data_IF_966956179128
#
_entry.id   IF_966956179128
#
_cell.length_a   1.000
_cell.length_b   1.000
_cell.length_c   1.000
_cell.angle_alpha   90.00
_cell.angle_beta   90.00
_cell.angle_gamma   90.00
#
_symmetry.space_group_name_H-M   'P 1'
#
loop_
_entity.id
_entity.type
_entity.pdbx_description
1 polymer ?
#
# COMPACT_ATOMS: atom_id res chain seq x y z
N UNK A 1 -20.77 -2.67 4.85
CA UNK A 1 -19.39 -1.90 4.09
C UNK A 1 -19.75 -0.81 3.41
N UNK A 2 -19.15 0.37 3.77
CA UNK A 2 -19.71 1.54 3.07
C UNK A 2 -18.17 2.26 2.40
N UNK A 3 -18.74 3.15 1.57
CA UNK A 3 -17.34 3.57 0.84
C UNK A 3 -17.19 2.83 -0.71
N UNK A 4 -16.42 3.05 -1.61
CA UNK A 4 -16.21 2.95 -2.69
C UNK A 4 -15.07 2.08 -3.35
N UNK A 5 -14.97 0.73 -3.78
CA UNK A 5 -13.87 0.33 -3.88
C UNK A 5 -13.38 0.21 -5.36
N UNK A 6 -12.91 0.70 -6.08
CA UNK A 6 -12.61 1.03 -7.58
C UNK A 6 -11.43 0.17 -8.11
N UNK A 7 -10.62 -0.74 -6.90
CA UNK A 7 -9.51 -1.77 -7.26
C UNK A 7 -9.85 -2.70 -6.43
N UNK A 8 -10.03 -3.82 -7.21
CA UNK A 8 -9.73 -5.25 -6.12
C UNK A 8 -8.47 -5.68 -5.84
N UNK A 9 -8.00 -6.29 -4.96
CA UNK A 9 -7.07 -7.30 -4.85
C UNK A 9 -5.98 -7.07 -5.80
N UNK A 10 -6.61 -8.19 -6.98
CA UNK A 10 -5.58 -8.63 -7.70
C UNK A 10 -5.53 -7.49 -8.68
N UNK A 11 -5.80 -6.89 -9.24
CA UNK A 11 -5.69 -5.30 -9.83
C UNK A 11 -4.60 -4.43 -9.21
N UNK A 12 -4.55 -4.34 -7.74
CA UNK A 12 -2.99 -3.76 -7.28
C UNK A 12 -2.44 -4.63 -7.46
N UNK A 13 -2.34 -6.24 -7.26
CA UNK A 13 -1.07 -7.02 -6.93
C UNK A 13 -0.70 -6.83 -8.69
N UNK A 14 -1.44 -6.69 -9.50
CA UNK A 14 -0.65 -6.65 -10.83
C UNK A 14 -0.26 -5.51 -11.16
N UNK A 15 -0.69 -4.65 -10.36
CA UNK A 15 0.33 -3.16 -11.18
C UNK A 15 1.42 -2.88 -10.20
N UNK A 16 1.34 -3.42 -9.02
CA UNK A 16 2.53 -4.00 -8.35
C UNK A 16 3.75 -4.78 -8.43
N UNK A 17 3.42 -5.83 -9.22
CA UNK A 17 4.16 -7.15 -9.54
C UNK A 17 4.76 -6.20 -11.17
N UNK A 18 3.81 -5.69 -11.97
CA UNK A 18 4.42 -4.76 -12.98
C UNK A 18 5.61 -3.80 -13.01
N UNK A 19 4.96 -2.95 -11.82
CA UNK A 19 6.15 -1.95 -11.23
C UNK A 19 7.41 -2.34 -10.58
N UNK A 20 7.60 -3.53 -9.68
CA UNK A 20 8.46 -4.17 -9.25
C UNK A 20 9.38 -4.74 -10.81
N UNK A 21 9.17 -5.24 -11.65
CA UNK A 21 9.46 -6.07 -12.37
C UNK A 21 10.71 -4.90 -13.48
N UNK A 22 9.26 -3.76 -13.37
CA UNK A 22 10.23 -2.66 -14.24
C UNK A 22 11.35 -1.61 -13.50
N UNK A 23 11.25 -2.05 -12.56
CA UNK A 23 11.60 -1.11 -11.01
C UNK A 23 11.02 0.20 -10.97
N UNK A 24 9.82 0.26 -11.33
CA UNK A 24 9.30 1.89 -11.23
C UNK A 24 8.45 1.91 -9.52
N UNK A 25 8.18 2.68 -9.30
CA UNK A 25 7.19 3.12 -8.35
C UNK A 25 5.92 3.01 -8.63
N UNK A 26 5.16 2.45 -7.85
CA UNK A 26 3.61 2.38 -7.88
C UNK A 26 3.06 3.32 -6.65
N UNK A 27 2.33 3.87 -6.74
CA UNK A 27 1.27 4.63 -5.61
C UNK A 27 -0.24 4.12 -5.77
N UNK A 28 -0.46 4.13 -4.36
CA UNK A 28 -1.87 4.24 -4.10
C UNK A 28 -2.64 5.03 -3.31
N UNK A 29 -4.16 5.81 -3.32
CA UNK A 29 -5.03 6.25 -2.52
C UNK A 29 -5.09 5.42 -1.64
N UNK A 30 -5.10 5.46 -0.29
CA UNK A 30 -5.49 4.35 0.75
C UNK A 30 -5.76 5.24 1.83
N UNK A 31 -7.44 5.19 2.20
CA UNK A 31 -7.50 5.83 3.31
C UNK A 31 -8.13 5.07 4.11
N UNK A 32 -9.59 4.55 3.47
CA UNK A 32 -10.25 3.27 4.28
C UNK A 32 -9.77 1.94 4.70
N UNK A 33 -9.83 1.09 5.85
CA UNK A 33 -9.39 -0.21 6.37
C UNK A 33 -9.47 -1.26 5.30
N UNK A 34 -10.38 -1.06 4.31
CA UNK A 34 -10.80 -2.20 3.50
C UNK A 34 -9.98 -2.03 2.18
N UNK A 35 -9.53 -0.76 2.00
CA UNK A 35 -8.17 -0.50 0.96
C UNK A 35 -6.79 -0.82 1.62
N UNK A 36 -6.95 -0.03 2.49
CA UNK A 36 -5.35 -0.76 3.68
C UNK A 36 -5.69 -2.13 3.50
N UNK A 37 -6.43 -3.03 4.07
CA UNK A 37 -6.81 -4.77 3.56
C UNK A 37 -6.04 -5.07 2.28
N UNK A 38 -6.83 -4.49 1.60
CA UNK A 38 -6.48 -4.69 -0.18
C UNK A 38 -5.15 -4.66 -0.78
N UNK A 39 -4.42 -3.59 0.14
CA UNK A 39 -3.33 -2.65 -0.64
C UNK A 39 -1.98 -3.68 0.23
N UNK A 40 -2.50 -4.18 1.71
CA UNK A 40 -1.52 -5.64 2.11
C UNK A 40 -1.34 -6.39 1.34
N UNK A 41 -2.49 -7.02 1.42
CA UNK A 41 -2.44 -8.34 0.81
C UNK A 41 -1.76 -8.46 -0.29
N UNK A 42 -2.40 -7.31 -1.57
CA UNK A 42 -1.41 -7.26 -2.62
C UNK A 42 0.01 -6.85 -2.35
N UNK A 43 0.46 -6.20 -1.47
CA UNK A 43 1.71 -6.05 -1.43
C UNK A 43 2.53 -7.51 -0.64
N UNK A 44 1.76 -7.80 0.19
CA UNK A 44 2.72 -9.36 0.12
C UNK A 44 3.21 -10.35 -0.57
N UNK A 45 1.77 -10.99 -1.52
CA UNK A 45 1.61 -11.44 -2.56
C UNK A 45 3.16 -10.86 -3.70
N UNK A 46 3.13 -9.67 -4.22
CA UNK A 46 4.54 -9.17 -4.91
C UNK A 46 5.70 -9.19 -3.61
N UNK A 47 5.99 -9.12 -2.60
CA UNK A 47 7.08 -9.38 -1.88
C UNK A 47 7.10 -11.11 -1.71
N UNK A 48 6.05 -12.01 -1.61
CA UNK A 48 6.41 -13.49 -1.64
C UNK A 48 6.92 -13.65 -2.94
N UNK A 49 6.97 -12.81 -4.13
CA UNK A 49 6.96 -13.29 -5.49
C UNK A 49 8.29 -12.88 -5.78
N UNK A 50 8.73 -11.90 -5.74
CA UNK A 50 10.19 -10.58 -5.90
C UNK A 50 11.17 -10.76 -4.70
N UNK A 51 11.06 -10.91 -3.54
CA UNK A 51 11.50 -11.02 -2.16
C UNK A 51 11.11 -9.35 -1.37
N UNK A 52 11.56 -9.29 -0.17
CA UNK A 52 11.88 -7.56 0.12
C UNK A 52 12.63 -6.99 -0.36
N UNK A 53 13.84 -7.00 -0.51
CA UNK A 53 14.51 -6.26 -1.26
C UNK A 53 14.20 -5.98 -2.81
N UNK A 54 13.84 -6.60 -3.48
CA UNK A 54 13.20 -5.94 -4.73
C UNK A 54 12.32 -5.04 -4.54
N UNK A 55 11.15 -5.26 -3.62
CA UNK A 55 9.91 -4.71 -3.49
C UNK A 55 10.49 -3.08 -3.01
N UNK A 56 11.10 -3.13 -1.96
CA UNK A 56 11.80 -1.92 -1.00
C UNK A 56 12.51 -0.81 -2.42
N UNK A 57 13.26 -1.85 -3.40
CA UNK A 57 14.07 -0.84 -3.97
C UNK A 57 13.26 0.00 -4.67
N UNK A 58 12.10 -0.38 -4.98
CA UNK A 58 10.72 0.60 -6.09
C UNK A 58 10.34 1.37 -5.15
N UNK A 59 10.63 1.78 -3.73
CA UNK A 59 10.01 2.47 -2.97
C UNK A 59 8.53 3.28 -3.01
N UNK A 60 7.80 2.05 -3.29
CA UNK A 60 6.17 1.53 -3.60
C UNK A 60 5.52 2.85 -2.28
N UNK A 61 4.78 3.72 -2.69
CA UNK A 61 4.10 4.94 -1.85
C UNK A 61 3.10 4.27 -1.73
N UNK A 62 2.16 4.92 -0.52
CA UNK A 62 0.61 4.93 -0.16
C UNK A 62 0.43 6.34 0.71
N UNK A 63 -0.65 6.77 -0.27
CA UNK A 63 -0.86 8.50 0.06
C UNK A 63 -1.85 8.08 1.09
N UNK A 64 -1.73 8.55 2.22
CA UNK A 64 -2.93 8.73 3.45
C UNK A 64 -2.68 7.77 4.35
N UNK A 65 -2.94 6.68 4.33
CA UNK A 65 -3.38 5.57 4.96
C UNK A 65 -3.51 5.87 6.18
N UNK A 66 -4.93 6.16 6.65
CA UNK A 66 -5.30 6.33 7.14
C UNK A 66 -6.34 5.56 8.44
N UNK A 67 -6.57 4.48 8.03
CA UNK A 67 -7.17 3.54 8.87
C UNK A 67 -6.30 2.14 8.95
N UNK A 68 -4.60 2.55 8.79
CA UNK A 68 -3.57 1.28 9.04
C UNK A 68 -3.58 0.49 10.53
N UNK A 69 -3.66 -1.02 10.83
CA UNK A 69 -3.68 -1.38 12.26
C UNK A 69 -1.85 -1.50 12.91
N UNK A 70 -1.74 -1.50 13.56
CA UNK A 70 -0.13 -1.62 13.80
C UNK A 70 0.83 -2.89 13.46
N UNK A 71 -0.18 -4.00 13.43
CA UNK A 71 0.35 -5.47 12.60
C UNK A 71 0.59 -4.70 10.66
N UNK A 72 -0.35 -4.13 10.51
CA UNK A 72 0.10 -3.53 8.96
C UNK A 72 1.27 -2.44 8.89
N UNK A 73 1.20 -1.80 9.39
CA UNK A 73 2.13 -0.74 9.62
C UNK A 73 3.60 -1.79 9.80
N UNK A 74 3.70 -2.66 10.50
CA UNK A 74 4.89 -3.32 10.74
C UNK A 74 5.37 -4.19 9.20
N UNK A 75 4.12 -4.84 8.87
CA UNK A 75 4.73 -5.59 7.75
C UNK A 75 4.85 -4.08 6.73
N UNK A 76 4.02 -3.32 6.29
CA UNK A 76 4.12 -2.28 5.03
C UNK A 76 5.87 -1.43 5.35
N UNK A 77 6.12 -1.35 6.42
CA UNK A 77 7.39 -0.94 7.44
C UNK A 77 8.77 -2.20 7.01
N UNK A 78 8.29 -3.45 6.78
CA UNK A 78 9.50 -3.92 6.75
C UNK A 78 9.80 -4.54 5.23
N UNK A 79 8.65 -4.13 4.59
CA UNK A 79 8.82 -4.21 2.91
C UNK A 79 9.29 -2.94 1.97
N UNK A 80 9.88 -2.17 3.28
CA UNK A 80 10.43 -0.78 2.91
C UNK A 80 9.63 0.24 1.65
N UNK A 81 7.59 -0.34 1.90
CA UNK A 81 6.81 0.97 1.69
C UNK A 81 6.70 1.80 2.07
N UNK A 82 6.64 3.34 1.04
CA UNK A 82 6.48 4.36 1.62
C UNK A 82 5.40 5.11 2.13
N UNK A 83 5.10 5.59 3.41
CA UNK A 83 3.58 5.71 4.00
C UNK A 83 3.51 7.62 3.84
N UNK A 84 2.89 8.12 3.24
CA UNK A 84 2.68 9.44 2.79
C UNK A 84 1.70 10.04 3.31
N UNK A 85 1.94 10.55 4.29
CA UNK A 85 0.82 11.02 5.91
C UNK A 85 0.50 12.43 5.12
N UNK A 86 -0.92 13.14 5.21
CA UNK A 86 -1.48 14.30 5.73
C UNK A 86 -1.79 14.91 7.03
N UNK A 87 -1.18 14.87 7.87
CA UNK A 87 -1.21 15.14 9.35
C UNK A 87 -2.23 16.21 9.14
N UNK A 88 -2.43 17.30 8.47
CA UNK A 88 -3.69 18.35 9.00
C UNK A 88 -4.98 17.84 8.42
N UNK A 89 -5.10 16.62 8.15
CA UNK A 89 -6.26 15.99 8.16
C UNK A 89 -7.13 15.94 9.34
N UNK A 90 -6.46 15.06 10.03
CA UNK A 90 -6.98 15.05 11.32
C UNK A 90 -7.09 16.32 12.13
N UNK A 91 -6.40 16.83 12.37
CA UNK A 91 -6.99 18.57 12.23
C UNK A 91 -8.37 19.09 11.44
N UNK A 92 -8.20 18.61 10.79
CA UNK A 92 -9.64 19.45 9.49
C UNK A 92 -10.52 18.64 9.62
N UNK A 93 -10.56 17.50 9.45
CA UNK A 93 -11.72 16.68 9.14
C UNK A 93 -11.67 15.26 9.96
N UNK A 94 -10.70 14.83 11.37
CA UNK A 94 -10.78 13.82 12.05
C UNK A 94 -10.07 12.98 11.43
#
# INVERSE_FOLDING_TARGET
PTGNTYLDVDAVAAHLSACTEAGITAGFHVIGDAAVSAVTAALQTVVDRFGVAAVARCGHRLEHLEMVSEEQAEKLGSWGVIASMQPNFDALWG
#
